data_IF_229278210414
#
_entry.id   IF_229278210414
#
_cell.length_a   1.000
_cell.length_b   1.000
_cell.length_c   1.000
_cell.angle_alpha   90.00
_cell.angle_beta   90.00
_cell.angle_gamma   90.00
#
_symmetry.space_group_name_H-M   'P 1'
#
loop_
_entity.id
_entity.type
_entity.pdbx_description
1 polymer ?
#
# COMPACT_ATOMS: atom_id res chain seq x y z
N UNK A 1 17.17 1.49 -0.07
CA UNK A 1 16.75 0.20 -0.13
C UNK A 1 17.47 -0.59 -1.10
N UNK A 2 17.33 -0.13 -2.21
CA UNK A 2 18.41 -0.90 -3.47
C UNK A 2 19.13 0.30 -3.75
N UNK A 3 20.52 0.25 -3.61
CA UNK A 3 21.41 0.75 -3.66
C UNK A 3 22.46 0.63 -4.83
N UNK A 4 22.45 -0.34 -5.43
CA UNK A 4 22.36 -0.78 -6.54
C UNK A 4 21.61 -1.08 -8.00
N UNK A 5 21.59 -0.79 -8.80
CA UNK A 5 21.15 -1.33 -10.17
C UNK A 5 21.24 -2.55 -10.01
N UNK A 6 22.18 -3.43 -10.27
CA UNK A 6 22.53 -4.40 -10.67
C UNK A 6 21.49 -5.70 -10.83
N UNK A 7 21.03 -5.39 -12.00
CA UNK A 7 18.95 -6.55 -12.16
C UNK A 7 18.50 -5.84 -12.31
N UNK A 8 18.37 -4.53 -12.22
CA UNK A 8 16.97 -3.59 -12.23
C UNK A 8 16.62 -2.56 -13.43
N UNK A 9 18.20 -2.64 -14.51
CA UNK A 9 18.05 -1.87 -15.97
C UNK A 9 17.63 -0.61 -15.75
N UNK A 10 18.09 0.09 -14.73
CA UNK A 10 17.39 1.52 -14.63
C UNK A 10 18.10 2.55 -15.72
N UNK A 11 18.80 2.38 -16.69
CA UNK A 11 19.88 2.91 -17.06
C UNK A 11 19.78 3.90 -18.28
N UNK A 12 18.23 3.35 -18.81
CA UNK A 12 17.29 3.82 -19.96
C UNK A 12 15.54 4.60 -19.24
N UNK A 13 15.62 4.65 -18.45
CA UNK A 13 13.93 5.22 -18.07
C UNK A 13 13.39 6.43 -18.28
N UNK A 14 12.54 6.12 -19.45
CA UNK A 14 12.17 7.45 -19.82
C UNK A 14 10.99 7.73 -18.68
N UNK A 15 10.28 8.85 -18.59
CA UNK A 15 9.36 9.31 -17.56
C UNK A 15 8.08 8.29 -17.73
N UNK A 16 7.71 8.05 -16.35
CA UNK A 16 6.49 6.95 -15.62
C UNK A 16 7.20 5.47 -15.93
N UNK A 17 8.49 5.53 -16.29
CA UNK A 17 9.16 4.04 -15.82
C UNK A 17 9.65 3.74 -14.46
N UNK A 18 9.88 2.97 -14.47
CA UNK A 18 10.52 2.58 -12.84
C UNK A 18 9.64 1.62 -11.90
N UNK A 19 10.31 1.81 -10.70
CA UNK A 19 9.26 1.87 -9.93
C UNK A 19 8.34 2.52 -9.14
N UNK A 20 7.37 1.57 -8.85
CA UNK A 20 5.69 1.98 -8.69
C UNK A 20 5.28 1.26 -7.57
N UNK A 21 4.48 2.43 -6.50
CA UNK A 21 3.69 1.80 -5.18
C UNK A 21 4.83 0.83 -4.69
N UNK A 22 5.44 1.33 -4.02
CA UNK A 22 6.64 0.65 -2.87
C UNK A 22 5.46 0.24 -1.50
N UNK A 23 5.81 -0.80 -1.28
CA UNK A 23 4.96 -1.17 -0.30
C UNK A 23 6.18 -1.84 1.01
N UNK A 24 5.51 -1.94 2.34
CA UNK A 24 6.37 -2.61 3.14
C UNK A 24 5.75 -3.08 4.09
N UNK A 25 6.17 -4.61 4.83
CA UNK A 25 6.01 -5.10 5.62
C UNK A 25 6.92 -5.48 6.39
N UNK A 26 6.77 -6.53 7.25
CA UNK A 26 7.69 -7.26 8.70
C UNK A 26 7.00 -8.23 8.82
N UNK A 27 7.69 -9.40 8.71
CA UNK A 27 7.00 -10.63 9.04
C UNK A 27 8.65 -11.76 9.67
N UNK A 28 8.41 -12.28 10.89
CA UNK A 28 9.18 -12.94 11.23
C UNK A 28 10.52 -12.39 11.02
N UNK A 29 10.78 -11.14 11.97
CA UNK A 29 11.78 -10.51 12.24
C UNK A 29 12.52 -10.00 10.97
N UNK A 30 11.79 -9.92 9.69
CA UNK A 30 12.55 -9.66 8.55
C UNK A 30 11.89 -8.27 8.24
N UNK A 31 12.26 -7.29 7.12
CA UNK A 31 11.23 -6.77 6.34
C UNK A 31 11.43 -6.99 4.71
N UNK A 32 10.13 -6.82 4.69
CA UNK A 32 10.04 -7.08 2.82
C UNK A 32 9.58 -5.94 2.71
N UNK A 33 10.39 -5.42 0.92
CA UNK A 33 9.67 -4.31 0.50
C UNK A 33 9.33 -4.67 -1.13
N UNK A 34 7.87 -4.58 -1.08
CA UNK A 34 7.68 -4.58 -2.89
C UNK A 34 7.26 -3.52 -3.60
N UNK A 35 8.02 -3.68 -4.47
CA UNK A 35 7.55 -2.65 -5.82
C UNK A 35 6.74 -3.15 -6.81
N UNK A 36 6.00 -2.37 -8.08
CA UNK A 36 6.13 -2.93 -9.58
C UNK A 36 7.78 -2.07 -10.27
N UNK A 37 8.00 -3.27 -10.70
CA UNK A 37 8.89 -2.65 -11.66
C UNK A 37 8.18 -2.27 -13.16
N UNK A 38 8.12 -1.35 -13.92
CA UNK A 38 7.39 -1.09 -15.05
C UNK A 38 9.13 -0.63 -15.99
N UNK A 39 9.03 -1.49 -16.87
CA UNK A 39 9.85 -1.17 -18.18
C UNK A 39 8.79 -1.10 -19.40
N UNK A 40 8.90 -0.55 -20.49
CA UNK A 40 8.30 -0.06 -21.50
C UNK A 40 9.59 -0.80 -22.51
N UNK A 41 9.41 -1.56 -23.75
CA UNK A 41 10.15 -2.50 -24.54
C UNK A 41 9.58 -2.32 -26.03
N UNK A 42 10.09 -1.75 -27.01
CA UNK A 42 9.66 -1.64 -28.16
C UNK A 42 8.52 -1.83 -28.25
N UNK A 43 7.59 -0.16 -27.42
CA UNK A 43 6.58 -0.17 -27.46
C UNK A 43 5.60 -0.98 -26.48
N UNK A 44 5.74 -2.38 -26.27
CA UNK A 44 5.30 -3.10 -24.82
C UNK A 44 5.15 -2.58 -23.43
N UNK A 45 4.39 -2.34 -22.95
CA UNK A 45 3.75 -2.62 -21.22
C UNK A 45 4.32 -3.98 -20.60
N UNK A 46 5.65 -3.96 -19.64
CA UNK A 46 5.98 -4.65 -19.16
C UNK A 46 6.16 -4.71 -17.61
N UNK A 47 5.30 -5.09 -17.08
CA UNK A 47 5.42 -4.87 -15.36
C UNK A 47 5.77 -6.16 -14.86
N UNK A 48 6.31 -6.42 -13.93
CA UNK A 48 6.60 -7.21 -13.23
C UNK A 48 6.58 -6.69 -11.75
N UNK A 49 6.78 -7.45 -10.61
CA UNK A 49 6.90 -7.34 -9.11
C UNK A 49 8.41 -7.59 -8.80
N UNK A 50 8.74 -6.76 -7.40
CA UNK A 50 9.70 -7.40 -7.09
C UNK A 50 9.65 -7.36 -5.43
N UNK A 51 10.62 -8.26 -4.87
CA UNK A 51 10.90 -8.27 -3.64
C UNK A 51 11.81 -8.31 -2.84
N UNK A 52 12.51 -7.47 -2.30
CA UNK A 52 13.76 -7.21 -1.46
C UNK A 52 13.32 -7.97 -0.05
N UNK A 53 14.38 -8.32 0.87
CA UNK A 53 14.45 -8.49 2.07
C UNK A 53 15.83 -8.13 3.07
N UNK A 54 15.09 -7.73 4.53
CA UNK A 54 16.52 -7.15 5.33
C UNK A 54 15.97 -7.55 6.44
N UNK A 55 16.92 -7.75 7.57
CA UNK A 55 16.84 -7.88 8.94
C UNK A 55 16.59 -7.05 9.68
N UNK A 56 17.14 -5.14 8.74
CA UNK A 56 17.01 -3.85 9.67
C UNK A 56 16.32 -2.99 8.71
N UNK A 57 15.28 -2.00 8.93
CA UNK A 57 14.63 -1.08 8.07
C UNK A 57 15.34 -0.45 7.40
N UNK A 58 16.42 -0.43 7.17
CA UNK A 58 17.45 0.98 6.68
C UNK A 58 18.25 0.08 5.78
N UNK A 59 17.84 -1.43 5.73
CA UNK A 59 18.72 -2.19 5.35
C UNK A 59 20.07 -2.51 5.38
N UNK A 60 21.41 -3.20 4.74
CA UNK A 60 21.17 -3.91 3.18
C UNK A 60 19.89 -4.20 2.69
N UNK A 61 19.22 -4.41 2.14
CA UNK A 61 18.23 -5.42 1.15
C UNK A 61 18.80 -6.04 0.30
N UNK A 62 18.34 -7.65 0.24
CA UNK A 62 18.73 -8.74 -0.29
C UNK A 62 18.49 -8.22 -2.49
N UNK A 63 19.21 -9.24 -2.85
CA UNK A 63 18.85 -8.48 -4.33
C UNK A 63 17.42 -8.94 -4.53
N UNK A 64 16.67 -8.22 -5.73
CA UNK A 64 15.61 -8.34 -5.80
C UNK A 64 15.23 -9.59 -6.27
N UNK A 65 14.07 -10.17 -5.72
CA UNK A 65 13.13 -11.63 -6.21
C UNK A 65 11.87 -10.98 -7.46
N UNK A 66 12.26 -11.55 -8.37
CA UNK A 66 11.13 -11.40 -9.28
C UNK A 66 10.26 -12.25 -9.55
N UNK A 67 9.03 -11.50 -9.29
CA UNK A 67 7.50 -12.43 -9.47
C UNK A 67 6.70 -11.62 -10.93
N UNK A 68 6.60 -12.99 -11.47
CA UNK A 68 6.55 -12.73 -13.24
C UNK A 68 4.88 -12.65 -13.19
N UNK A 69 3.98 -11.60 -12.59
CA UNK A 69 2.49 -11.63 -12.79
C UNK A 69 2.17 -10.16 -12.75
N UNK A 70 1.77 -9.84 -13.92
CA UNK A 70 1.26 -8.48 -14.60
C UNK A 70 -0.03 -7.98 -13.46
N UNK A 71 0.33 -6.41 -13.47
CA UNK A 71 -0.50 -5.85 -12.36
C UNK A 71 0.25 -4.59 -11.66
N UNK A 72 -0.33 -3.60 -11.09
CA UNK A 72 0.18 -2.82 -9.93
C UNK A 72 0.16 -3.03 -8.44
N UNK A 73 0.73 -2.48 -7.45
CA UNK A 73 0.33 -2.09 -6.54
C UNK A 73 1.09 -3.40 -5.56
N UNK A 74 2.12 -4.13 -5.96
CA UNK A 74 2.10 -5.03 -4.90
C UNK A 74 2.20 -5.07 -3.08
N UNK A 75 1.20 -5.55 -2.55
CA UNK A 75 1.18 -5.54 -1.23
C UNK A 75 1.39 -7.59 -0.52
N UNK A 76 2.50 -7.20 0.32
CA UNK A 76 2.19 -8.63 0.94
C UNK A 76 1.18 -9.16 2.03
N UNK A 77 0.85 -9.46 2.15
CA UNK A 77 -0.16 -10.17 3.35
C UNK A 77 0.54 -11.71 4.00
N UNK A 78 0.57 -11.54 4.96
CA UNK A 78 0.79 -12.87 5.75
C UNK A 78 -0.25 -13.45 7.06
N UNK A 79 -0.97 -13.96 6.62
CA UNK A 79 -1.92 -15.29 7.18
C UNK A 79 -1.33 -15.65 8.40
N UNK A 80 -2.27 -15.81 9.49
CA UNK A 80 -2.01 -16.84 11.29
C UNK A 80 -1.70 -18.06 11.12
N UNK A 81 -2.23 -18.98 9.42
CA UNK A 81 -1.50 -20.15 9.60
C UNK A 81 -0.13 -20.26 9.18
N UNK A 82 0.46 -19.18 8.38
CA UNK A 82 2.06 -19.28 8.19
C UNK A 82 2.16 -18.83 6.53
N UNK A 83 1.18 -19.09 5.69
CA UNK A 83 0.82 -18.43 4.33
C UNK A 83 0.76 -17.32 4.42
N UNK A 84 1.62 -17.12 3.28
CA UNK A 84 1.84 -16.01 2.53
C UNK A 84 1.56 -15.42 1.44
N UNK A 85 1.07 -14.22 1.32
CA UNK A 85 0.22 -14.18 -0.29
C UNK A 85 0.60 -12.54 -0.91
N UNK A 86 0.72 -12.43 -2.30
CA UNK A 86 1.11 -11.05 -2.93
C UNK A 86 -0.77 -10.77 -3.04
N UNK A 87 -0.86 -9.27 -3.03
CA UNK A 87 -2.07 -8.80 -3.74
C UNK A 87 -1.55 -8.17 -4.72
N UNK A 88 -2.24 -8.17 -5.75
CA UNK A 88 -2.02 -6.96 -6.81
C UNK A 88 -3.35 -6.40 -7.42
N UNK A 89 -3.55 -5.42 -8.09
CA UNK A 89 -4.58 -4.64 -8.80
C UNK A 89 -4.58 -5.94 -10.15
N UNK A 90 -5.97 -5.97 -10.99
CA UNK A 90 -6.91 -4.88 -10.46
C UNK A 90 -8.10 -5.38 -10.05
N UNK A 91 -8.79 -4.65 -9.33
CA UNK A 91 -9.56 -4.58 -8.02
C UNK A 91 -8.00 -5.29 -7.05
N UNK A 92 -8.88 -7.04 -6.64
CA UNK A 92 -7.53 -6.90 -5.19
C UNK A 92 -7.55 -9.07 -5.43
N UNK A 93 -6.44 -8.78 -6.57
CA UNK A 93 -6.32 -10.17 -7.12
C UNK A 93 -4.91 -10.39 -5.95
N UNK A 94 -5.36 -11.86 -5.54
CA UNK A 94 -4.23 -12.67 -4.56
C UNK A 94 -3.58 -13.96 -5.95
N UNK A 95 -2.38 -14.33 -5.05
CA UNK A 95 -1.94 -15.23 -4.95
C UNK A 95 -0.88 -15.55 -3.98
N UNK A 96 -0.50 -17.27 -3.79
CA UNK A 96 0.06 -17.62 -2.83
C UNK A 96 1.82 -17.43 -3.41
N UNK A 97 2.59 -16.96 -2.20
CA UNK A 97 3.82 -17.16 -2.19
C UNK A 97 4.51 -18.32 -1.35
N UNK A 98 5.64 -18.20 -1.79
CA UNK A 98 6.56 -19.23 -0.97
C UNK A 98 7.37 -18.31 0.59
N UNK A 99 7.73 -19.85 1.40
CA UNK A 99 8.11 -18.93 2.25
C UNK A 99 8.65 -17.80 2.40
N UNK A 100 9.48 -17.26 1.90
CA UNK A 100 10.59 -16.43 1.13
C UNK A 100 10.09 -15.32 0.38
N UNK A 101 9.13 -15.29 0.15
CA UNK A 101 8.16 -13.98 -0.32
C UNK A 101 8.99 -13.80 -1.85
N UNK A 102 9.73 -15.15 -2.44
CA UNK A 102 10.59 -14.81 -3.27
C UNK A 102 9.81 -15.70 -4.66
N UNK A 103 8.78 -16.15 -4.46
CA UNK A 103 8.41 -16.83 -5.82
C UNK A 103 6.99 -17.15 -5.86
N UNK A 104 6.10 -16.60 -6.73
CA UNK A 104 4.95 -17.40 -6.61
C UNK A 104 4.36 -18.86 -7.01
N UNK A 105 3.65 -19.39 -5.68
CA UNK A 105 2.87 -20.68 -6.25
C UNK A 105 1.83 -21.34 -6.40
N UNK A 106 1.05 -19.90 -6.48
CA UNK A 106 -0.27 -20.40 -6.73
C UNK A 106 -0.67 -19.29 -8.00
N UNK A 107 -1.59 -19.72 -8.74
CA UNK A 107 -2.85 -18.81 -9.54
C UNK A 107 -3.02 -17.90 -8.98
N UNK A 108 -3.07 -16.26 -9.32
CA UNK A 108 -4.05 -15.34 -9.31
C UNK A 108 -4.99 -15.67 -9.71
N UNK A 109 -5.90 -14.89 -8.31
CA UNK A 109 -7.03 -15.17 -8.36
C UNK A 109 -7.94 -14.03 -7.59
N UNK A 110 -9.19 -13.18 -8.34
CA UNK A 110 -9.87 -12.23 -7.84
C UNK A 110 -10.88 -12.19 -6.81
N UNK A 111 -10.13 -11.35 -5.53
CA UNK A 111 -11.04 -11.79 -4.23
C UNK A 111 -12.10 -10.69 -4.42
N UNK A 112 -12.04 -9.22 -4.92
CA UNK A 112 -13.02 -8.24 -5.07
C UNK A 112 -12.69 -7.20 -5.77
N UNK A 113 -13.83 -6.47 -6.44
CA UNK A 113 -13.79 -5.56 -7.79
C UNK A 113 -13.55 -4.34 -7.26
N UNK A 114 -13.80 -3.79 -5.93
CA UNK A 114 -13.85 -2.39 -5.50
C UNK A 114 -15.49 -2.03 -5.63
N UNK A 115 -15.61 -1.39 -4.47
CA UNK A 115 -16.86 -0.89 -4.10
C UNK A 115 -17.65 -0.21 -5.25
N UNK A 116 -16.83 0.85 -5.77
CA UNK A 116 -17.56 1.49 -6.91
C UNK A 116 -17.24 1.15 -7.95
N UNK A 117 -15.83 0.27 -8.26
CA UNK A 117 -15.09 -0.04 -9.54
C UNK A 117 -15.03 0.68 -10.20
N UNK A 118 -14.43 1.48 -10.03
CA UNK A 118 -13.90 2.79 -10.72
C UNK A 118 -12.12 2.85 -10.22
N UNK A 119 -11.57 1.81 -11.20
CA UNK A 119 -10.24 1.58 -11.18
C UNK A 119 -9.43 1.52 -10.14
N UNK A 120 -10.24 -0.29 -9.38
CA UNK A 120 -9.69 -0.38 -7.91
C UNK A 120 -7.95 -0.68 -7.88
N UNK A 121 -7.46 -0.61 -7.48
CA UNK A 121 -5.96 -0.68 -7.39
C UNK A 121 -5.36 -1.00 -5.81
N UNK A 122 -4.29 -0.64 -5.37
CA UNK A 122 -3.97 -0.81 -4.28
C UNK A 122 -4.15 -1.67 -3.01
N UNK A 123 -4.60 -2.52 -3.30
CA UNK A 123 -5.61 -3.48 -2.75
C UNK A 123 -4.37 -3.70 -1.49
N UNK A 124 -4.69 -3.61 0.02
CA UNK A 124 -3.92 -4.45 1.20
C UNK A 124 -5.02 -5.08 1.87
N UNK A 125 -3.93 -6.39 2.51
CA UNK A 125 -5.17 -7.09 3.85
C UNK A 125 -4.94 -6.75 4.82
N UNK A 126 -5.72 -6.88 5.86
CA UNK A 126 -5.49 -6.64 7.49
C UNK A 126 -6.54 -8.04 7.76
N UNK A 127 -6.24 -8.45 8.60
CA UNK A 127 -6.60 -9.56 9.75
C UNK A 127 -7.17 -9.12 11.04
N UNK A 128 -7.81 -8.59 11.53
CA UNK A 128 -8.47 -8.45 12.58
C UNK A 128 -9.92 -8.75 12.96
N UNK A 129 -9.82 -9.67 14.76
CA UNK A 129 -11.48 -9.84 15.15
C UNK A 129 -11.95 -11.03 14.14
N UNK A 130 -11.43 -11.74 13.72
CA UNK A 130 -12.00 -12.44 12.60
C UNK A 130 -12.29 -12.05 11.35
N UNK A 131 -11.78 -11.00 10.95
CA UNK A 131 -12.28 -10.62 9.80
C UNK A 131 -10.50 -10.45 8.76
N UNK A 132 -11.06 -10.85 7.55
CA UNK A 132 -10.14 -10.23 6.54
C UNK A 132 -10.49 -8.56 6.08
N UNK A 133 -10.00 -7.61 6.28
CA UNK A 133 -9.99 -6.30 5.77
C UNK A 133 -9.42 -5.80 4.76
N UNK A 134 -10.28 -5.90 3.80
CA UNK A 134 -9.47 -5.35 2.41
C UNK A 134 -9.58 -3.63 1.83
N UNK A 135 -8.29 -3.46 1.91
CA UNK A 135 -8.40 -1.60 1.26
C UNK A 135 -8.05 -1.69 0.30
N UNK A 136 -8.88 -1.03 -0.38
CA UNK A 136 -8.62 -0.85 -2.20
C UNK A 136 -8.93 0.81 -2.09
N UNK A 137 -7.71 1.47 -3.32
CA UNK A 137 -7.60 2.85 -4.22
C UNK A 137 -9.01 2.78 -5.15
N UNK A 138 -9.72 3.47 -4.92
CA UNK A 138 -10.97 3.77 -6.21
C UNK A 138 -10.82 4.98 -6.51
N UNK A 139 -11.11 5.57 -8.12
CA UNK A 139 -11.37 6.60 -8.59
C UNK A 139 -9.83 7.05 -9.28
N UNK A 140 -8.87 6.54 -9.56
CA UNK A 140 -7.48 6.28 -10.11
C UNK A 140 -7.26 8.24 -8.94
N UNK A 141 -5.87 8.33 -8.78
CA UNK A 141 -4.68 9.50 -9.17
C UNK A 141 -5.73 10.62 -8.63
N UNK A 142 -6.84 10.89 -9.54
CA UNK A 142 -7.06 12.33 -9.59
C UNK A 142 -7.81 12.80 -8.72
N UNK A 143 -8.40 13.85 -8.83
CA UNK A 143 -9.24 13.99 -7.61
C UNK A 143 -10.67 13.37 -6.73
N UNK A 144 -10.96 12.49 -7.49
CA UNK A 144 -12.09 11.29 -7.09
C UNK A 144 -11.45 10.01 -6.71
N UNK A 145 -9.91 10.51 -6.24
CA UNK A 145 -9.03 9.37 -5.09
C UNK A 145 -9.65 9.32 -4.07
N UNK A 146 -10.11 7.96 -3.75
CA UNK A 146 -10.56 7.69 -3.02
C UNK A 146 -9.66 6.41 -1.76
N UNK A 147 -10.33 5.98 -0.32
CA UNK A 147 -9.74 4.83 0.07
C UNK A 147 -11.34 3.98 0.20
N UNK A 148 -11.55 3.06 0.37
CA UNK A 148 -12.41 2.27 0.10
C UNK A 148 -12.35 0.79 0.71
N UNK A 149 -13.10 0.47 1.63
CA UNK A 149 -12.74 -1.41 2.40
C UNK A 149 -13.94 -1.86 2.64
N UNK A 150 -13.65 -3.11 2.59
CA UNK A 150 -14.66 -4.25 2.30
C UNK A 150 -14.33 -5.29 3.31
N UNK A 151 -14.91 -6.49 4.21
CA UNK A 151 -14.58 -7.46 4.74
C UNK A 151 -15.11 -8.73 4.66
N UNK A 152 -14.30 -10.03 4.79
CA UNK A 152 -15.11 -11.44 4.80
C UNK A 152 -14.61 -11.66 6.03
N UNK A 153 -15.48 -12.86 6.25
CA UNK A 153 -14.95 -14.03 7.41
C UNK A 153 -14.17 -15.25 6.82
N UNK A 154 -13.50 -14.90 5.88
CA UNK A 154 -12.77 -15.38 4.97
C UNK A 154 -11.93 -15.24 4.17
N UNK A 155 -10.80 -16.01 4.12
CA UNK A 155 -9.72 -14.73 3.15
C UNK A 155 -10.19 -15.10 1.60
N UNK A 156 -10.87 -15.98 0.69
CA UNK A 156 -11.72 -16.43 -0.51
C UNK A 156 -12.62 -16.23 -0.56
N UNK A 157 -13.75 -15.79 0.78
CA UNK A 157 -14.50 -15.49 0.65
C UNK A 157 -15.68 -13.81 -0.04
N UNK A 158 -16.84 -14.06 0.80
CA UNK A 158 -17.40 -12.95 -0.09
C UNK A 158 -17.50 -11.66 0.80
N UNK A 159 -16.63 -10.70 -0.06
CA UNK A 159 -16.59 -9.15 0.96
C UNK A 159 -17.84 -8.23 0.37
N UNK A 160 -17.80 -8.24 2.32
CA UNK A 160 -18.98 -7.10 2.08
C UNK A 160 -18.37 -5.27 2.19
N UNK A 161 -19.05 -4.39 1.15
CA UNK A 161 -18.17 -3.33 1.39
C UNK A 161 -18.65 -2.85 2.79
N UNK A 162 -18.41 -1.49 3.08
CA UNK A 162 -17.91 -1.19 4.44
C UNK A 162 -18.99 -0.25 4.31
N UNK A 163 -20.73 0.58 4.94
CA UNK A 163 -21.07 1.25 4.90
C UNK A 163 -21.30 2.98 4.95
N UNK A 164 -19.62 2.99 5.41
CA UNK A 164 -18.98 4.31 5.28
C UNK A 164 -18.11 4.77 4.57
N UNK A 165 -18.19 3.68 3.36
CA UNK A 165 -17.58 4.21 2.31
C UNK A 165 -17.88 5.39 1.48
N UNK A 166 -16.89 6.19 0.77
CA UNK A 166 -14.75 5.97 1.42
C UNK A 166 -14.93 6.62 2.39
N UNK A 167 -13.86 5.70 2.84
CA UNK A 167 -13.80 6.07 4.58
C UNK A 167 -12.64 7.01 4.33
N UNK A 168 -11.73 7.57 3.45
CA UNK A 168 -10.99 8.54 3.33
C UNK A 168 -11.33 9.15 1.98
N UNK A 169 -11.87 10.62 1.61
CA UNK A 169 -11.65 11.34 0.77
C UNK A 169 -11.44 12.68 1.12
N UNK A 170 -11.12 13.40 0.15
CA UNK A 170 -10.86 15.07 0.16
C UNK A 170 -12.54 15.24 -1.22
N UNK A 171 -13.36 15.59 -0.35
CA UNK A 171 -14.54 16.21 -0.54
C UNK A 171 -14.37 17.98 -1.16
N UNK A 172 -13.68 18.63 -0.51
CA UNK A 172 -13.56 20.05 -0.72
C UNK A 172 -12.35 20.00 -1.41
N UNK A 173 -12.42 21.27 -2.87
CA UNK A 173 -11.44 20.87 -4.01
C UNK A 173 -10.45 22.19 -3.65
N UNK A 174 -10.87 23.11 -2.25
CA UNK A 174 -10.38 24.22 -2.18
C UNK A 174 -9.41 23.52 -0.57
N UNK A 175 -9.72 22.71 -0.20
CA UNK A 175 -8.91 22.28 1.04
C UNK A 175 -6.91 21.81 -0.07
N UNK A 176 -6.16 22.29 1.09
CA UNK A 176 -4.77 21.90 0.45
C UNK A 176 -4.41 20.56 0.19
N UNK A 177 -4.74 19.48 1.15
CA UNK A 177 -4.65 17.92 0.62
C UNK A 177 -5.47 17.43 0.04
N UNK A 178 -4.98 17.02 -1.43
CA UNK A 178 -5.69 16.89 -2.03
C UNK A 178 -5.90 15.01 -2.61
N UNK A 179 -6.19 14.64 -3.52
CA UNK A 179 -6.14 13.33 -4.10
C UNK A 179 -5.76 12.37 -3.46
N UNK A 180 -6.16 11.75 -1.91
CA UNK A 180 -6.19 10.90 -1.05
C UNK A 180 -7.00 9.67 -1.06
N UNK A 181 -5.54 8.21 -1.19
CA UNK A 181 -5.93 6.92 -1.66
C UNK A 181 -5.09 6.40 -1.26
N UNK A 182 -4.79 4.98 -1.56
CA UNK A 182 -3.93 4.07 -1.20
C UNK A 182 -3.33 3.91 -0.03
N UNK A 183 -4.38 3.96 0.90
CA UNK A 183 -4.09 3.65 2.05
C UNK A 183 -3.98 2.13 2.22
N UNK A 184 -2.59 2.41 3.44
CA UNK A 184 -2.07 0.98 4.36
C UNK A 184 -2.55 1.17 5.93
N UNK A 185 -3.53 0.30 6.98
CA UNK A 185 -3.81 0.59 7.91
C UNK A 185 -2.39 0.20 8.92
N UNK A 186 -1.97 0.83 9.17
CA UNK A 186 -1.02 0.30 10.74
C UNK A 186 -1.43 0.69 11.92
N UNK A 187 -0.60 -0.57 12.77
CA UNK A 187 -0.91 -0.25 14.16
C UNK A 187 0.44 0.05 14.82
N UNK A 188 0.31 1.02 15.79
CA UNK A 188 1.38 1.52 16.62
C UNK A 188 1.58 0.71 17.51
N UNK A 189 2.80 0.20 18.38
CA UNK A 189 3.31 -0.44 19.86
C UNK A 189 2.11 0.16 20.72
N UNK A 190 1.42 1.49 20.69
CA UNK A 190 0.75 1.34 21.78
C UNK A 190 -0.88 0.70 21.65
N UNK A 191 -0.98 0.40 20.34
CA UNK A 191 -2.21 -0.11 19.95
C UNK A 191 -3.07 0.87 18.91
N UNK A 192 -2.30 2.02 18.82
CA UNK A 192 -3.68 2.77 18.41
C UNK A 192 -3.57 2.62 16.66
N UNK A 193 -4.46 2.82 15.99
CA UNK A 193 -4.45 2.26 14.13
C UNK A 193 -4.54 3.87 13.16
N UNK A 194 -3.61 4.00 12.59
CA UNK A 194 -3.56 5.00 11.62
C UNK A 194 -3.43 4.42 10.03
N UNK A 195 -3.98 4.87 9.41
CA UNK A 195 -4.55 5.06 7.73
C UNK A 195 -3.03 6.04 7.34
N UNK A 196 -1.85 5.51 6.50
CA UNK A 196 -0.93 5.76 5.69
C UNK A 196 -1.19 5.80 4.54
N UNK A 197 -1.17 7.04 3.66
CA UNK A 197 -1.58 7.21 2.68
C UNK A 197 -0.98 7.80 1.31
N UNK A 198 -1.71 8.09 0.28
CA UNK A 198 -0.79 8.71 -0.56
C UNK A 198 -2.04 10.05 -0.73
N UNK A 199 -1.16 11.53 -1.01
CA UNK A 199 -2.08 12.56 -1.58
C UNK A 199 -1.00 13.21 -2.61
N UNK A 200 -1.85 14.45 -2.80
CA UNK A 200 -1.01 16.13 -3.56
C UNK A 200 -1.51 17.35 -2.84
N UNK A 201 -0.41 17.71 -2.09
CA UNK A 201 -0.51 19.03 -1.77
C UNK A 201 -1.27 20.11 -2.70
N UNK A 202 -2.40 20.32 -2.61
CA UNK A 202 -2.47 21.76 -3.51
C UNK A 202 -1.61 22.74 -3.45
N UNK A 203 -1.00 24.05 -4.35
CA UNK A 203 0.09 24.57 -4.29
C UNK A 203 -0.71 25.86 -5.66
N UNK A 204 -1.33 27.04 -5.27
CA UNK A 204 -2.03 28.44 -5.94
C UNK A 204 -2.73 27.27 -6.25
N UNK A 205 -3.14 27.50 -7.77
CA UNK A 205 -4.18 27.00 -8.25
C UNK A 205 -4.71 25.83 -8.53
N UNK A 206 -4.17 24.83 -7.65
CA UNK A 206 -4.47 23.33 -7.68
C UNK A 206 -3.56 22.40 -8.20
N UNK A 207 -2.27 22.66 -8.42
CA UNK A 207 -1.66 21.73 -8.57
C UNK A 207 -0.34 21.86 -8.06
N UNK A 208 -0.28 20.30 -7.90
CA UNK A 208 0.29 19.62 -6.62
C UNK A 208 2.26 19.12 -6.98
N UNK A 209 2.58 20.20 -7.73
CA UNK A 209 4.23 20.81 -7.73
C UNK A 209 5.69 19.99 -7.17
N UNK A 210 4.82 19.62 -6.39
CA UNK A 210 5.88 18.79 -5.28
C UNK A 210 6.16 17.09 -5.45
N UNK A 211 5.01 16.90 -6.00
CA UNK A 211 4.32 15.43 -6.13
C UNK A 211 3.43 14.92 -5.27
N UNK A 212 3.51 13.71 -5.21
CA UNK A 212 2.52 12.75 -4.45
C UNK A 212 3.71 13.07 -2.87
N UNK A 213 2.51 12.88 -1.77
CA UNK A 213 3.16 12.85 -0.85
C UNK A 213 2.69 11.93 -0.02
N UNK A 214 3.55 11.32 1.36
CA UNK A 214 2.82 10.36 2.05
C UNK A 214 2.21 10.99 3.44
N UNK A 215 0.50 10.95 3.38
CA UNK A 215 0.29 11.38 4.61
C UNK A 215 -0.64 10.72 5.78
N UNK A 216 -0.94 11.02 7.16
CA UNK A 216 -1.31 10.07 8.13
C UNK A 216 -2.73 11.20 8.48
N UNK A 217 -3.47 9.76 9.14
CA UNK A 217 -4.46 10.26 10.03
C UNK A 217 -5.24 8.89 10.39
N UNK A 218 -5.87 9.34 11.93
CA UNK A 218 -6.22 8.09 12.62
C UNK A 218 -6.93 7.07 12.21
N UNK A 219 -7.01 6.26 12.78
CA UNK A 219 -8.14 5.36 12.75
C UNK A 219 -8.96 5.15 13.85
N UNK A 220 -10.63 5.46 14.01
CA UNK A 220 -10.66 4.80 15.13
C UNK A 220 -12.11 3.30 14.57
N UNK A 221 -12.28 2.67 15.44
CA UNK A 221 -13.08 1.51 15.09
C UNK A 221 -14.35 1.75 15.36
N UNK A 222 -15.44 1.54 14.40
CA UNK A 222 -17.03 1.02 15.28
C UNK A 222 -17.10 0.38 16.27
N UNK A 223 -18.58 0.10 16.45
CA UNK A 223 -19.07 -0.96 17.64
C UNK A 223 -19.03 -1.88 16.63
N UNK A 224 -19.57 -1.71 15.69
CA UNK A 224 -19.87 -3.01 14.39
C UNK A 224 -18.68 -3.51 13.88
N UNK A 225 -17.39 -2.95 13.78
CA UNK A 225 -16.23 -3.38 13.44
C UNK A 225 -15.76 -2.96 12.06
N UNK A 226 -16.11 -1.08 12.15
CA UNK A 226 -15.34 -1.14 10.82
C UNK A 226 -14.60 0.10 10.95
N UNK A 227 -13.59 0.35 10.16
CA UNK A 227 -12.93 1.07 10.50
C UNK A 227 -13.22 2.13 10.26
N UNK A 228 -12.71 4.02 10.18
CA UNK A 228 -13.18 5.13 10.04
C UNK A 228 -11.50 5.92 10.36
N UNK A 229 -11.66 6.28 9.06
CA UNK A 229 -10.17 7.38 8.93
C UNK A 229 -10.85 9.12 9.63
N UNK A 230 -9.85 9.82 10.44
CA UNK A 230 -10.32 10.63 10.68
C UNK A 230 -11.66 11.28 11.04
N UNK A 231 -12.60 10.13 11.73
CA UNK A 231 -14.13 10.76 11.40
C UNK A 231 -14.73 11.17 10.70
N UNK A 232 -14.20 10.54 9.44
CA UNK A 232 -14.75 10.68 8.06
C UNK A 232 -14.97 12.17 7.16
N UNK A 233 -13.76 12.98 7.99
CA UNK A 233 -13.97 14.35 8.01
C UNK A 233 -13.30 14.55 6.59
N UNK A 234 -11.93 13.79 6.11
CA UNK A 234 -11.51 14.19 5.27
C UNK A 234 -10.09 13.76 5.69
N UNK A 235 -8.71 14.17 4.76
CA UNK A 235 -7.82 14.43 5.17
C UNK A 235 -7.63 15.57 6.27
N UNK A 236 -6.57 14.96 7.17
CA UNK A 236 -6.11 16.58 7.86
C UNK A 236 -5.05 17.18 7.27
N UNK A 237 -4.60 18.58 7.37
CA UNK A 237 -4.02 19.15 6.85
C UNK A 237 -2.50 19.44 7.85
N UNK A 238 -2.63 18.97 9.21
CA UNK A 238 -1.71 18.83 9.98
C UNK A 238 -2.21 17.90 11.26
N UNK A 239 -1.22 16.93 11.29
CA UNK A 239 -1.39 15.80 12.08
C UNK A 239 -0.24 16.38 13.27
N UNK A 240 -0.62 15.81 14.80
CA UNK A 240 -0.13 15.39 15.83
C UNK A 240 0.42 14.05 15.23
N UNK A 241 2.40 14.11 15.83
CA UNK A 241 2.78 12.94 15.97
C UNK A 241 2.60 12.14 16.77
N UNK A 242 2.22 10.56 16.56
CA UNK A 242 1.81 9.81 16.85
C UNK A 242 2.98 9.34 18.01
N UNK A 243 2.15 8.82 19.55
CA UNK A 243 3.18 8.73 20.47
C UNK A 243 3.64 7.23 20.22
N UNK A 244 5.09 7.17 20.03
CA UNK A 244 5.85 5.94 19.85
C UNK A 244 6.99 5.92 20.52
N UNK A 245 7.29 5.11 20.64
CA UNK A 245 8.85 4.97 21.44
C UNK A 245 9.79 5.63 20.61
N UNK A 246 10.90 6.20 21.30
CA UNK A 246 11.88 7.02 20.87
C UNK A 246 12.98 6.20 20.34
N UNK A 247 13.31 5.97 19.32
CA UNK A 247 14.24 5.24 18.39
C UNK A 247 15.61 5.94 18.39
N UNK A 248 16.66 5.25 19.07
CA UNK A 248 17.80 5.81 19.44
C UNK A 248 18.85 5.58 18.18
N UNK A 249 18.70 6.20 17.27
CA UNK A 249 19.94 6.20 15.75
C UNK A 249 20.79 6.57 16.50
N UNK A 250 21.65 5.44 16.43
CA UNK A 250 23.37 5.20 15.88
C UNK A 250 23.67 6.16 14.87
N UNK A 251 24.41 7.39 14.63
CA UNK A 251 24.52 8.22 13.41
C UNK A 251 25.85 7.08 13.25
N UNK A 252 25.92 6.03 12.34
CA UNK A 252 27.38 5.77 12.11
C UNK A 252 28.14 6.87 10.85
N UNK A 253 28.31 8.02 10.81
CA UNK A 253 28.63 9.09 10.23
C UNK A 253 30.10 9.64 10.35
N UNK A 254 30.79 8.81 11.58
CA UNK A 254 31.98 8.87 11.94
C UNK A 254 33.14 8.09 11.82
N UNK A 255 33.48 7.53 10.71
CA UNK A 255 34.50 7.31 10.20
C UNK A 255 34.96 7.56 8.95
#
# INVERSE_FOLDING_TARGET
>A
AITEPEGAALDDLEGGRGYWAPDISYYKGRFYITATYRLNDTGNVYRKQIVVSSDKPEGPYSKPAIIDEDGIDPSIFNDDDGRRYMLLNRGARIFELNEDATKQISKAELLFYGDNKRAPEGPHLLKKDGYYYLFEAEGGTGPGHRITVSRSRELKGIYEPCPYNPIMRQNNPDEIIQRCGHGKPVQTQNGDWYMVYLCGRKIGDGYSILGRETALDPISWTMDGWPIVNNLKGPSALQVKPDLPEMIWEDESDD
#
